data_IF_631799451243
#
_entry.id   IF_631799451243
#
_cell.length_a   1.000
_cell.length_b   1.000
_cell.length_c   1.000
_cell.angle_alpha   90.00
_cell.angle_beta   90.00
_cell.angle_gamma   90.00
#
_symmetry.space_group_name_H-M   'P 1'
#
loop_
_entity.id
_entity.type
_entity.pdbx_description
1 polymer ?
#
# COMPACT_ATOMS: atom_id res chain seq x y z
N UNK A 1 24.81 1.30 10.78
CA UNK A 1 25.55 0.07 10.12
C UNK A 1 26.43 0.31 10.49
N UNK A 2 27.66 -0.45 10.46
CA UNK A 2 29.03 0.09 10.18
C UNK A 2 29.58 -0.07 8.81
N UNK A 3 30.82 0.44 8.15
CA UNK A 3 31.19 0.53 6.85
C UNK A 3 31.48 -1.14 6.96
N UNK A 4 32.35 -1.89 7.81
CA UNK A 4 32.48 -3.25 7.99
C UNK A 4 31.16 -4.18 7.63
N UNK A 5 30.12 -4.35 8.54
CA UNK A 5 28.79 -4.82 8.05
C UNK A 5 28.56 -4.39 6.64
N UNK A 6 28.55 -3.51 6.55
CA UNK A 6 28.03 -3.17 5.15
C UNK A 6 28.61 -3.97 3.61
N UNK A 7 29.98 -3.85 3.97
CA UNK A 7 30.92 -4.47 2.84
C UNK A 7 31.09 -6.08 3.25
N UNK A 8 30.83 -6.72 4.33
CA UNK A 8 30.58 -8.16 4.40
C UNK A 8 29.14 -8.54 3.82
N UNK A 9 27.89 -7.51 4.54
CA UNK A 9 26.86 -8.02 3.65
C UNK A 9 26.43 -8.00 2.18
N UNK A 10 26.92 -6.62 1.51
CA UNK A 10 27.21 -6.34 0.09
C UNK A 10 27.68 -8.07 -0.23
N UNK A 11 28.67 -8.64 0.03
CA UNK A 11 29.78 -9.66 -0.64
C UNK A 11 28.77 -11.09 -0.37
N UNK A 12 28.32 -11.23 0.96
CA UNK A 12 27.55 -12.12 1.11
C UNK A 12 26.07 -12.49 -0.08
N UNK A 13 25.31 -11.23 -0.36
CA UNK A 13 24.33 -11.33 -1.25
C UNK A 13 25.08 -11.41 -2.63
N UNK A 14 26.10 -10.79 -3.06
CA UNK A 14 26.78 -11.27 -4.16
C UNK A 14 27.30 -12.60 -4.24
N UNK A 15 27.57 -13.17 -3.27
CA UNK A 15 28.15 -14.72 -3.38
C UNK A 15 26.95 -15.12 -3.08
N UNK A 16 25.21 -15.17 -2.65
CA UNK A 16 24.52 -15.97 -2.79
C UNK A 16 23.97 -15.64 -4.13
N UNK A 17 23.90 -14.67 -4.61
CA UNK A 17 23.13 -15.13 -6.23
C UNK A 17 24.47 -15.68 -6.98
N UNK A 18 25.00 -15.76 -7.16
CA UNK A 18 26.31 -16.19 -7.65
C UNK A 18 26.08 -17.42 -7.89
N UNK A 19 26.24 -17.65 -6.64
CA UNK A 19 26.06 -19.32 -5.78
C UNK A 19 24.65 -20.03 -6.44
N UNK A 20 23.49 -19.06 -6.92
CA UNK A 20 22.24 -19.30 -6.63
C UNK A 20 21.96 -20.21 -5.62
N UNK A 21 21.96 -19.99 -4.37
CA UNK A 21 21.57 -20.63 -3.02
C UNK A 21 20.67 -20.00 -2.46
N UNK A 22 19.49 -20.74 -2.55
CA UNK A 22 17.93 -20.45 -2.09
C UNK A 22 18.27 -19.51 -0.76
N UNK A 23 18.51 -20.79 0.23
CA UNK A 23 18.66 -20.36 1.68
C UNK A 23 19.84 -19.23 2.32
N UNK A 24 20.44 -19.11 1.21
CA UNK A 24 21.76 -17.70 1.53
C UNK A 24 20.51 -17.19 1.05
N UNK A 25 19.74 -16.95 -0.13
CA UNK A 25 19.13 -15.21 -0.20
C UNK A 25 18.13 -15.01 0.60
N UNK A 26 17.39 -16.21 1.05
CA UNK A 26 16.30 -15.94 2.34
C UNK A 26 16.91 -15.65 3.39
N UNK A 27 17.88 -16.22 3.67
CA UNK A 27 18.81 -15.47 4.95
C UNK A 27 19.23 -13.85 4.85
N UNK A 28 19.88 -13.32 3.34
CA UNK A 28 20.32 -11.85 3.30
C UNK A 28 18.96 -11.14 3.25
N UNK A 29 17.91 -11.71 2.64
CA UNK A 29 16.58 -10.98 2.28
C UNK A 29 15.57 -10.59 4.03
N UNK A 30 16.12 -11.70 4.65
CA UNK A 30 15.79 -11.77 6.15
C UNK A 30 16.88 -10.70 6.99
N UNK A 31 17.99 -10.75 6.42
CA UNK A 31 18.89 -9.68 7.66
C UNK A 31 18.67 -8.62 7.38
N UNK A 32 18.57 -8.30 5.72
CA UNK A 32 18.42 -7.03 5.31
C UNK A 32 16.72 -6.23 6.04
N UNK A 33 15.58 -7.27 5.79
CA UNK A 33 14.66 -6.30 6.27
C UNK A 33 14.77 -5.88 7.75
N UNK A 34 15.27 -6.87 8.85
CA UNK A 34 15.31 -7.24 9.75
C UNK A 34 16.40 -5.56 10.14
N UNK A 35 17.42 -5.61 9.71
CA UNK A 35 18.20 -4.24 10.16
C UNK A 35 17.50 -3.07 9.34
N UNK A 36 16.81 -2.98 8.59
CA UNK A 36 15.35 -2.26 8.05
C UNK A 36 14.87 -1.21 9.46
N UNK A 37 13.79 -2.23 9.55
CA UNK A 37 13.23 -2.62 10.74
C UNK A 37 13.80 -1.97 11.94
N UNK A 38 14.57 -2.41 12.58
CA UNK A 38 15.61 -1.85 13.30
C UNK A 38 15.86 -0.31 13.69
N UNK A 39 16.43 0.09 11.97
CA UNK A 39 16.80 1.33 12.10
C UNK A 39 15.52 2.38 11.81
N UNK A 40 14.64 1.87 11.33
CA UNK A 40 13.21 2.81 11.29
C UNK A 40 12.86 3.22 12.74
N UNK A 41 13.13 1.67 13.57
CA UNK A 41 12.17 1.67 14.82
C UNK A 41 13.08 2.69 15.69
N UNK A 42 14.50 2.66 15.81
CA UNK A 42 15.75 3.16 16.24
C UNK A 42 15.78 5.05 16.15
N UNK A 43 15.35 4.87 14.73
CA UNK A 43 16.03 6.41 14.56
C UNK A 43 14.51 7.58 14.15
N UNK A 44 13.38 6.69 13.85
CA UNK A 44 12.26 7.25 13.74
C UNK A 44 10.83 7.22 15.09
N UNK A 45 11.94 7.07 16.56
CA UNK A 45 11.58 6.57 17.27
C UNK A 45 10.26 7.69 18.14
N UNK A 46 10.51 8.88 17.44
CA UNK A 46 9.54 10.11 17.72
C UNK A 46 8.45 10.01 16.61
N UNK A 47 8.36 8.98 15.83
CA UNK A 47 7.12 9.11 15.23
C UNK A 47 6.64 7.95 14.89
N UNK A 48 7.13 6.71 14.80
CA UNK A 48 7.07 5.47 14.91
C UNK A 48 6.73 4.99 16.38
N UNK A 49 5.66 4.32 16.94
CA UNK A 49 5.59 2.79 17.95
C UNK A 49 5.75 1.86 17.60
N UNK A 50 5.13 1.43 16.84
CA UNK A 50 5.87 -0.24 15.93
C UNK A 50 5.77 -0.55 14.39
N UNK A 51 6.20 -1.04 14.02
CA UNK A 51 6.29 -2.14 12.91
C UNK A 51 5.77 -3.66 13.21
N UNK A 52 4.63 -3.72 12.49
CA UNK A 52 4.06 -5.41 12.59
C UNK A 52 3.80 -6.14 11.34
N UNK A 53 4.15 -7.34 11.85
CA UNK A 53 4.13 -8.16 10.38
C UNK A 53 4.31 -9.39 10.79
N UNK A 54 3.98 -10.31 9.59
CA UNK A 54 3.75 -12.19 10.23
C UNK A 54 5.42 -12.49 10.08
N UNK A 55 5.71 -12.75 11.59
CA UNK A 55 7.27 -12.80 12.07
C UNK A 55 7.09 -14.67 12.08
N UNK A 56 6.12 -15.59 11.98
CA UNK A 56 5.68 -16.85 12.74
C UNK A 56 6.50 -17.27 11.40
N UNK A 57 6.03 -17.21 10.01
CA UNK A 57 6.43 -17.79 8.33
C UNK A 57 6.18 -16.77 7.49
N UNK A 58 7.58 -16.05 7.60
CA UNK A 58 7.76 -15.29 6.42
C UNK A 58 8.14 -15.80 4.92
N UNK A 59 6.84 -16.22 4.36
CA UNK A 59 6.78 -16.71 2.85
C UNK A 59 7.36 -15.85 1.81
N UNK A 60 8.82 -16.32 1.45
CA UNK A 60 8.85 -15.42 0.64
C UNK A 60 8.22 -16.13 -0.71
N UNK A 61 8.49 -14.60 -1.50
CA UNK A 61 8.19 -14.60 -3.16
C UNK A 61 9.04 -15.49 -3.91
N UNK A 62 9.31 -16.70 -4.12
CA UNK A 62 10.56 -17.50 -4.42
C UNK A 62 10.89 -16.40 -5.58
N UNK A 63 9.65 -16.58 -6.75
CA UNK A 63 10.10 -15.63 -7.90
C UNK A 63 10.92 -14.31 -7.46
N UNK A 64 10.23 -13.53 -6.88
CA UNK A 64 10.99 -12.33 -6.41
C UNK A 64 12.01 -12.60 -5.97
N UNK A 65 12.29 -12.80 -4.60
CA UNK A 65 13.87 -13.39 -3.90
C UNK A 65 14.65 -14.26 -5.19
N UNK A 66 14.38 -14.64 -5.78
CA UNK A 66 15.73 -15.18 -6.97
C UNK A 66 15.76 -14.10 -7.69
N UNK A 67 15.36 -13.38 -8.40
CA UNK A 67 15.42 -12.31 -9.33
C UNK A 67 16.39 -11.39 -9.19
N UNK A 68 16.91 -11.27 -10.54
CA UNK A 68 18.43 -10.25 -9.76
C UNK A 68 17.16 -8.24 -9.92
N UNK A 69 16.18 -8.25 -9.88
CA UNK A 69 15.61 -7.19 -8.94
C UNK A 69 15.61 -7.36 -8.02
N UNK A 70 15.23 -8.12 -6.59
CA UNK A 70 15.84 -8.81 -5.80
C UNK A 70 16.82 -8.43 -5.01
N UNK A 71 18.30 -8.83 -5.97
CA UNK A 71 19.06 -8.66 -5.87
C UNK A 71 19.56 -6.97 -5.88
N UNK A 72 19.01 -6.17 -6.57
CA UNK A 72 19.57 -4.66 -6.76
C UNK A 72 18.98 -4.07 -5.61
N UNK A 73 17.15 -4.15 -4.94
CA UNK A 73 16.45 -3.95 -3.96
C UNK A 73 17.26 -4.19 -2.69
N UNK A 74 17.88 -5.23 -2.85
CA UNK A 74 18.95 -5.46 -1.34
C UNK A 74 20.30 -4.39 -1.33
N UNK A 75 20.67 -4.78 -2.01
CA UNK A 75 21.98 -3.61 -3.17
C UNK A 75 21.50 -2.15 -2.22
N UNK A 76 20.63 -1.34 -2.86
CA UNK A 76 19.89 -0.18 -2.58
C UNK A 76 19.48 0.01 -1.32
N UNK A 77 19.02 -1.16 -0.56
CA UNK A 77 18.93 -0.56 0.99
C UNK A 77 19.51 -1.06 1.87
N UNK A 78 20.80 -1.49 1.31
CA UNK A 78 21.97 -1.34 2.38
C UNK A 78 22.90 -0.05 2.04
N UNK A 79 22.88 0.37 0.78
CA UNK A 79 23.27 1.43 0.80
C UNK A 79 22.57 2.63 1.19
N UNK A 80 21.17 2.76 1.03
CA UNK A 80 20.31 3.55 1.66
C UNK A 80 20.23 3.80 3.46
N UNK A 81 20.57 2.36 4.00
CA UNK A 81 20.57 2.26 5.04
C UNK A 81 21.99 2.79 5.94
N UNK A 82 22.97 2.76 4.80
CA UNK A 82 24.46 3.20 5.41
C UNK A 82 24.32 5.04 5.52
N UNK A 83 23.67 5.12 4.57
CA UNK A 83 24.07 6.49 4.55
C UNK A 83 22.63 8.02 5.26
N UNK A 84 21.89 6.65 5.93
CA UNK A 84 20.73 7.73 6.20
C UNK A 84 21.25 8.40 7.58
N UNK A 85 21.54 9.83 6.91
CA UNK A 85 21.44 11.27 7.97
C UNK A 85 20.36 11.55 9.12
N UNK A 86 20.68 11.82 10.38
CA UNK A 86 19.85 11.96 11.54
C UNK A 86 20.12 14.07 11.65
N UNK A 87 19.43 14.10 12.30
CA UNK A 87 17.58 14.19 11.91
C UNK A 87 16.99 14.17 10.32
N UNK A 88 16.14 13.19 10.19
CA UNK A 88 15.78 13.39 8.63
C UNK A 88 14.30 13.81 8.76
N UNK A 89 14.19 14.64 7.31
CA UNK A 89 12.33 15.36 7.07
C UNK A 89 11.71 14.51 6.95
N UNK A 90 10.32 14.93 7.02
CA UNK A 90 9.15 13.98 7.07
C UNK A 90 8.95 13.48 5.76
N UNK A 91 9.19 14.18 5.45
CA UNK A 91 9.22 13.52 3.28
C UNK A 91 10.15 12.14 3.48
N UNK A 92 11.41 12.63 3.55
CA UNK A 92 12.31 11.46 3.86
C UNK A 92 12.00 10.52 4.67
N UNK A 93 11.43 9.93 5.51
CA UNK A 93 10.74 9.44 6.36
C UNK A 93 9.64 8.66 5.70
N UNK A 94 8.77 9.34 5.05
CA UNK A 94 7.60 9.10 4.15
C UNK A 94 8.18 8.07 3.34
N UNK A 95 9.13 8.46 2.26
CA UNK A 95 9.87 7.87 1.39
C UNK A 95 10.13 6.35 1.72
N UNK A 96 10.88 6.30 2.75
CA UNK A 96 11.69 5.69 3.08
C UNK A 96 10.46 4.18 3.93
N UNK A 97 9.23 4.51 4.26
CA UNK A 97 8.20 4.00 4.74
C UNK A 97 7.87 3.78 3.29
N UNK A 98 7.42 4.16 2.34
CA UNK A 98 6.56 3.42 1.30
C UNK A 98 7.31 2.93 0.52
N UNK A 99 8.40 2.85 0.00
CA UNK A 99 9.77 1.74 -0.35
C UNK A 99 10.27 0.77 0.18
N UNK A 100 9.70 0.97 1.68
CA UNK A 100 9.77 -0.34 2.46
C UNK A 100 8.38 -1.18 2.16
N UNK A 101 7.41 -0.65 2.50
CA UNK A 101 5.85 -1.53 2.13
C UNK A 101 6.17 -1.93 0.31
N UNK A 102 6.33 -1.71 -0.65
CA UNK A 102 6.52 -1.84 -1.78
C UNK A 102 7.37 -3.27 -1.54
N UNK A 103 8.61 -2.95 -1.16
CA UNK A 103 9.32 -4.02 -1.36
C UNK A 103 9.21 -4.99 -0.18
N UNK A 104 8.35 -5.04 0.67
CA UNK A 104 7.86 -6.06 1.22
C UNK A 104 6.53 -6.89 0.69
N UNK A 105 5.87 -6.21 0.00
CA UNK A 105 4.69 -6.68 -0.72
C UNK A 105 5.71 -7.31 -1.93
N UNK A 106 6.42 -7.06 -2.46
CA UNK A 106 7.18 -8.04 -3.41
C UNK A 106 7.53 -8.82 -2.78
N UNK A 107 8.26 -9.00 -1.87
CA UNK A 107 9.58 -9.80 -1.10
C UNK A 107 8.66 -11.39 -0.42
N UNK A 108 7.17 -11.01 0.52
CA UNK A 108 6.18 -11.77 1.25
C UNK A 108 4.95 -12.19 0.74
N UNK A 109 4.25 -11.09 0.02
CA UNK A 109 3.00 -11.18 -0.66
C UNK A 109 1.89 -10.42 0.53
N UNK A 110 2.53 -10.44 1.78
CA UNK A 110 1.87 -9.88 2.94
C UNK A 110 1.84 -8.55 3.75
N UNK A 111 0.83 -8.48 4.60
CA UNK A 111 0.75 -6.93 4.88
C UNK A 111 2.01 -6.99 5.94
N UNK A 112 1.73 -5.70 5.95
CA UNK A 112 3.06 -4.99 7.12
C UNK A 112 2.13 -3.77 7.89
N UNK A 113 2.11 -3.18 8.87
CA UNK A 113 1.85 -2.53 9.15
C UNK A 113 2.33 -1.31 10.16
N UNK A 114 2.18 -0.11 10.20
CA UNK A 114 2.83 0.97 10.46
C UNK A 114 2.38 1.82 12.13
N UNK A 115 2.69 1.61 12.89
CA UNK A 115 1.78 2.51 13.89
C UNK A 115 2.76 3.30 14.29
N UNK A 116 1.88 4.47 14.21
CA UNK A 116 2.01 6.07 14.51
C UNK A 116 1.97 6.64 15.67
N UNK A 117 2.67 7.18 16.60
CA UNK A 117 2.42 7.87 17.71
C UNK A 117 1.64 9.01 17.70
N UNK A 118 1.02 9.85 18.71
CA UNK A 118 -0.08 10.06 18.43
C UNK A 118 0.55 11.61 18.32
N UNK A 119 1.61 12.06 19.02
CA UNK A 119 1.79 13.28 18.47
C UNK A 119 2.65 13.83 17.23
N UNK A 120 2.94 12.36 16.65
CA UNK A 120 2.95 12.87 15.26
C UNK A 120 2.15 12.87 14.07
N UNK A 121 0.97 12.70 14.79
CA UNK A 121 -0.44 12.82 13.91
C UNK A 121 -1.36 14.03 13.71
N UNK A 122 -1.54 14.58 12.62
CA UNK A 122 -2.18 15.75 12.78
C UNK A 122 -3.84 15.42 12.10
N UNK A 123 -4.84 16.59 12.81
CA UNK A 123 -5.85 16.49 12.54
C UNK A 123 -6.45 16.69 11.19
N UNK A 124 -7.78 16.26 10.73
CA UNK A 124 -7.69 16.33 9.06
C UNK A 124 -7.91 17.97 8.41
N UNK A 125 -8.43 18.88 9.20
CA UNK A 125 -8.28 20.11 8.99
C UNK A 125 -6.94 21.10 9.19
N UNK A 126 -6.09 20.29 9.12
CA UNK A 126 -5.02 20.76 9.52
C UNK A 126 -4.04 20.56 8.21
N UNK A 127 -4.55 18.95 8.16
CA UNK A 127 -3.72 18.20 6.87
C UNK A 127 -4.11 19.03 5.16
N UNK A 128 -5.53 20.14 5.52
CA UNK A 128 -6.32 19.94 4.20
C UNK A 128 -5.62 21.69 4.32
N UNK A 129 -5.43 22.45 5.50
CA UNK A 129 -4.86 23.88 5.22
C UNK A 129 -3.49 23.56 4.81
N UNK A 130 -2.51 22.62 5.43
CA UNK A 130 -1.13 22.50 4.46
C UNK A 130 -1.31 22.43 3.43
N UNK A 131 -2.21 21.64 2.34
CA UNK A 131 -2.34 21.20 1.39
C UNK A 131 -2.56 22.31 0.37
N UNK A 132 -3.30 23.57 0.76
CA UNK A 132 -4.50 24.35 0.48
C UNK A 132 -5.70 23.91 -0.34
N UNK A 133 -5.92 23.08 0.20
CA UNK A 133 -7.38 22.22 -0.13
C UNK A 133 -8.63 22.19 0.74
N UNK A 134 -9.90 22.32 0.18
CA UNK A 134 -10.91 21.98 1.12
C UNK A 134 -11.15 20.94 2.17
N UNK A 135 -11.76 20.62 3.36
CA UNK A 135 -11.80 19.26 3.55
C UNK A 135 -12.84 18.07 2.80
N UNK A 136 -13.38 18.67 1.77
CA UNK A 136 -14.25 17.93 1.00
C UNK A 136 -13.12 17.27 0.44
N UNK A 137 -12.36 17.79 -0.47
CA UNK A 137 -10.98 17.77 -1.50
C UNK A 137 -10.15 16.56 -0.71
N UNK A 138 -9.90 16.48 0.73
CA UNK A 138 -9.16 16.20 1.57
C UNK A 138 -10.01 14.50 1.61
N UNK A 139 -11.15 14.89 1.77
CA UNK A 139 -11.91 13.56 2.09
C UNK A 139 -11.99 12.84 0.50
N UNK A 140 -11.60 13.31 -0.59
CA UNK A 140 -11.90 12.52 -1.81
C UNK A 140 -10.09 11.98 -2.15
N UNK A 141 -9.14 12.70 -1.41
CA UNK A 141 -8.01 12.44 -1.24
C UNK A 141 -7.67 11.07 -0.54
N UNK A 142 -8.54 11.13 0.78
CA UNK A 142 -8.09 10.12 1.54
C UNK A 142 -8.83 8.66 1.39
N UNK A 143 -9.90 8.83 0.34
CA UNK A 143 -10.50 8.05 -0.58
C UNK A 143 -10.07 7.37 -2.08
N UNK A 144 -9.11 8.00 -2.37
CA UNK A 144 -7.58 7.92 -3.39
C UNK A 144 -6.61 7.41 -2.70
N UNK A 145 -6.46 7.20 -1.34
CA UNK A 145 -5.26 6.39 -1.08
C UNK A 145 -4.56 7.78 -0.09
N UNK A 146 -4.70 8.75 0.27
CA UNK A 146 -3.91 9.46 0.74
C UNK A 146 -3.82 8.92 2.26
N UNK A 147 -2.82 8.55 3.16
CA UNK A 147 -2.33 8.15 4.03
C UNK A 147 -3.46 8.43 5.47
N UNK A 148 -4.00 8.13 6.28
CA UNK A 148 -4.74 7.85 7.15
C UNK A 148 -4.55 7.23 8.09
N UNK A 149 -4.84 7.23 9.52
CA UNK A 149 -5.15 5.67 10.42
C UNK A 149 -6.74 5.90 10.52
N UNK A 150 -7.42 4.84 11.06
CA UNK A 150 -8.86 4.36 11.74
C UNK A 150 -8.51 4.48 13.10
N UNK A 151 -8.99 5.54 13.46
CA UNK A 151 -9.15 5.98 15.18
C UNK A 151 -9.90 6.49 15.61
N UNK A 152 -10.60 6.44 16.72
CA UNK A 152 -11.42 7.18 17.25
C UNK A 152 -10.80 8.73 17.94
N UNK A 153 -9.57 8.80 17.50
CA UNK A 153 -9.02 10.13 17.78
C UNK A 153 -9.24 11.12 16.45
N UNK A 154 -9.23 12.21 16.92
CA UNK A 154 -9.40 13.73 15.81
C UNK A 154 -8.00 13.55 14.92
N UNK A 155 -6.82 13.07 15.67
CA UNK A 155 -5.50 13.29 15.32
C UNK A 155 -5.43 12.12 14.10
N UNK A 156 -5.37 11.87 12.89
CA UNK A 156 -5.64 10.63 12.03
C UNK A 156 -4.52 10.61 10.92
N UNK A 157 -3.73 11.99 10.76
CA UNK A 157 -3.05 11.65 9.05
C UNK A 157 -1.07 12.26 10.03
N UNK A 158 -1.04 11.30 9.72
CA UNK A 158 0.47 11.06 9.49
C UNK A 158 1.44 12.55 8.98
N UNK A 159 2.23 13.11 9.51
CA UNK A 159 3.04 14.44 8.77
C UNK A 159 3.03 14.56 7.44
N UNK A 160 4.43 12.90 7.57
CA UNK A 160 4.62 12.78 6.11
C UNK A 160 3.46 12.76 4.84
N UNK A 161 2.63 11.88 5.21
CA UNK A 161 1.55 12.21 4.29
C UNK A 161 0.82 13.42 3.34
N UNK A 162 1.19 14.32 3.86
CA UNK A 162 1.07 15.50 4.01
C UNK A 162 2.07 16.24 2.86
N UNK A 163 3.31 15.85 2.98
CA UNK A 163 4.37 16.02 2.27
C UNK A 163 4.70 15.12 0.83
N UNK A 164 4.47 13.95 1.11
CA UNK A 164 4.46 12.87 -0.17
C UNK A 164 3.62 13.40 -0.79
N UNK A 165 2.18 13.86 -0.61
CA UNK A 165 1.17 14.13 -1.43
C UNK A 165 1.58 15.07 -2.52
N UNK A 166 2.42 15.96 -2.32
CA UNK A 166 3.31 16.96 -3.01
C UNK A 166 4.05 16.47 -3.60
N UNK A 167 4.33 15.28 -3.29
CA UNK A 167 5.67 14.96 -4.62
C UNK A 167 5.11 14.28 -5.29
N UNK A 168 4.90 13.96 -7.16
CA UNK A 168 4.06 13.57 -7.38
C UNK A 168 4.20 12.29 -7.46
N UNK A 169 5.57 11.51 -7.55
CA UNK A 169 6.31 10.25 -7.43
C UNK A 169 5.80 9.89 -6.60
N UNK A 170 5.85 10.27 -4.65
CA UNK A 170 5.35 9.67 -3.72
C UNK A 170 4.20 9.39 -4.02
N UNK A 171 3.21 10.40 -4.33
CA UNK A 171 2.10 10.44 -4.09
C UNK A 171 1.50 9.44 -4.88
N UNK A 172 1.75 8.95 -6.35
CA UNK A 172 0.98 8.27 -6.90
C UNK A 172 1.66 6.56 -6.34
N UNK A 173 3.04 6.86 -5.78
CA UNK A 173 3.39 5.39 -4.94
C UNK A 173 2.49 5.38 -3.92
N UNK A 174 1.80 6.24 -3.04
CA UNK A 174 1.10 5.90 -2.13
C UNK A 174 -0.21 5.66 -2.20
N UNK A 175 -0.96 6.03 -3.29
CA UNK A 175 -2.43 5.56 -3.86
C UNK A 175 -2.28 4.19 -4.70
N UNK A 176 -0.92 3.73 -4.95
CA UNK A 176 -0.87 2.28 -5.27
C UNK A 176 -0.79 1.49 -4.10
N UNK A 177 -0.09 1.86 -3.13
CA UNK A 177 0.43 1.17 -1.78
C UNK A 177 -1.05 1.19 -1.29
N UNK A 178 -1.74 2.01 -1.20
CA UNK A 178 -3.05 1.58 -0.83
C UNK A 178 -3.86 0.92 -1.24
N UNK A 179 -3.69 0.68 -2.56
CA UNK A 179 -4.89 -0.37 -3.28
C UNK A 179 -3.99 -1.55 -3.08
N UNK A 180 -2.82 -2.10 -3.28
CA UNK A 180 -2.12 -3.25 -2.91
C UNK A 180 -2.47 -3.70 -1.39
N UNK A 181 -2.32 -2.92 -0.23
CA UNK A 181 -2.84 -3.06 1.11
C UNK A 181 -4.37 -3.51 1.57
N UNK A 182 -5.50 -2.91 0.55
CA UNK A 182 -6.88 -3.16 0.31
C UNK A 182 -6.61 -4.62 -0.27
N UNK A 183 -6.00 -4.89 -1.41
CA UNK A 183 -5.92 -6.56 -2.33
C UNK A 183 -6.15 -6.98 -0.95
N UNK A 184 -4.61 -6.88 -0.08
CA UNK A 184 -4.24 -7.69 1.00
C UNK A 184 -5.59 -8.21 1.57
N UNK A 185 -6.16 -7.06 2.15
CA UNK A 185 -6.99 -7.14 3.15
C UNK A 185 -8.49 -7.11 3.07
N UNK A 186 -8.79 -7.04 2.41
CA UNK A 186 -9.87 -7.18 1.69
C UNK A 186 -10.72 -8.71 1.80
N UNK A 187 -11.75 -8.60 2.35
CA UNK A 187 -12.49 -10.13 2.08
C UNK A 187 -13.69 -10.01 1.23
N UNK A 188 -13.95 -11.30 0.79
CA UNK A 188 -15.34 -11.05 -0.45
C UNK A 188 -16.00 -9.65 0.39
N UNK A 189 -16.40 -10.32 1.61
CA UNK A 189 -17.89 -9.37 2.05
C UNK A 189 -17.79 -7.87 1.83
N UNK A 190 -16.67 -7.63 2.02
CA UNK A 190 -16.00 -6.16 2.33
C UNK A 190 -16.00 -5.37 0.61
N UNK A 191 -15.30 -6.28 -0.22
CA UNK A 191 -15.47 -6.28 -1.51
C UNK A 191 -16.83 -6.22 -2.02
N UNK A 192 -17.96 -7.08 -1.83
CA UNK A 192 -19.25 -7.08 -2.36
C UNK A 192 -20.14 -5.41 -1.24
N UNK A 193 -19.89 -5.50 -0.22
CA UNK A 193 -20.38 -3.91 -0.10
C UNK A 193 -19.43 -2.57 -0.79
N UNK A 194 -18.39 -2.89 -1.40
CA UNK A 194 -18.03 -1.51 -1.82
C UNK A 194 -18.40 -1.39 -3.61
N UNK A 195 -18.49 -2.82 -4.22
CA UNK A 195 -19.42 -3.12 -5.87
C UNK A 195 -20.91 -2.38 -5.12
N UNK A 196 -21.54 -2.58 -4.37
CA UNK A 196 -22.75 -2.10 -3.92
C UNK A 196 -22.95 -0.66 -3.56
N UNK A 197 -21.69 -0.37 -3.53
CA UNK A 197 -21.56 1.45 -3.42
C UNK A 197 -21.61 2.01 -4.90
N UNK A 198 -20.52 1.45 -5.34
CA UNK A 198 -20.57 1.93 -6.67
C UNK A 198 -21.34 1.86 -7.11
N UNK A 199 -22.12 1.01 -7.74
CA UNK A 199 -23.35 0.33 -8.04
C UNK A 199 -24.33 1.49 -7.83
N UNK A 200 -24.42 1.80 -7.26
CA UNK A 200 -25.91 3.22 -6.20
C UNK A 200 -24.75 4.13 -7.19
N UNK A 201 -23.58 4.11 -7.03
CA UNK A 201 -23.32 6.01 -7.53
C UNK A 201 -23.38 5.62 -9.49
N UNK A 202 -23.68 4.72 -9.65
CA UNK A 202 -24.09 4.79 -11.53
C UNK A 202 -25.08 5.31 -10.91
N UNK A 203 -26.49 4.40 -9.90
CA UNK A 203 -27.92 5.02 -9.64
C UNK A 203 -28.38 6.11 -10.27
N UNK A 204 -27.03 6.78 -9.17
CA UNK A 204 -26.97 8.44 -9.01
C UNK A 204 -26.61 9.38 -10.23
N UNK A 205 -26.03 9.01 -10.36
CA UNK A 205 -25.54 9.36 -12.16
C UNK A 205 -26.40 9.47 -12.74
N UNK A 206 -27.11 8.91 -13.57
CA UNK A 206 -28.11 8.17 -14.20
C UNK A 206 -29.49 8.49 -13.71
N UNK A 207 -29.66 8.66 -12.40
CA UNK A 207 -30.97 9.37 -11.91
C UNK A 207 -31.46 7.88 -12.27
N UNK A 208 -31.41 7.12 -12.11
CA UNK A 208 -32.24 5.62 -12.38
C UNK A 208 -31.96 4.25 -11.67
N UNK A 209 -33.12 3.76 -10.96
CA UNK A 209 -33.07 2.43 -10.22
C UNK A 209 -32.49 1.41 -11.13
N UNK A 210 -32.70 1.57 -12.60
CA UNK A 210 -32.29 0.53 -13.16
C UNK A 210 -31.52 0.80 -14.36
N UNK A 211 -30.75 0.84 -14.21
CA UNK A 211 -29.40 1.60 -15.21
C UNK A 211 -28.84 0.83 -16.43
N UNK A 212 -29.43 -0.35 -16.46
CA UNK A 212 -30.01 -1.15 -17.88
C UNK A 212 -30.77 -0.44 -18.76
N UNK A 213 -31.42 0.34 -18.29
CA UNK A 213 -32.56 1.15 -19.24
C UNK A 213 -31.90 2.80 -19.68
N UNK A 214 -31.10 3.16 -19.05
CA UNK A 214 -30.08 4.64 -19.10
C UNK A 214 -29.32 4.02 -20.57
N UNK A 215 -29.05 2.50 -20.23
CA UNK A 215 -27.94 2.58 -21.89
C UNK A 215 -28.86 1.35 -22.96
N UNK A 216 -30.35 1.35 -22.54
CA UNK A 216 -30.92 0.40 -23.82
C UNK A 216 -30.90 1.66 -24.95
N UNK A 217 -30.59 1.20 -26.57
CA UNK A 217 -30.97 1.79 -27.78
C UNK A 217 -30.11 3.09 -27.75
N UNK A 218 -29.02 3.35 -26.83
CA UNK A 218 -28.06 4.36 -26.82
C UNK A 218 -26.75 3.44 -27.90
N UNK A 219 -26.34 4.24 -28.66
CA UNK A 219 -25.13 3.90 -29.05
C UNK A 219 -23.90 4.07 -27.95
N UNK A 220 -23.18 3.32 -27.38
CA UNK A 220 -22.10 2.99 -27.11
C UNK A 220 -20.86 4.05 -26.81
N UNK A 221 -20.57 3.96 -28.36
CA UNK A 221 -19.57 4.65 -28.73
C UNK A 221 -20.12 6.42 -28.97
N UNK A 222 -21.10 6.79 -28.49
CA UNK A 222 -21.92 7.77 -28.50
C UNK A 222 -22.33 8.64 -27.27
N UNK A 223 -22.10 7.72 -26.33
CA UNK A 223 -21.68 7.97 -24.69
C UNK A 223 -20.98 9.35 -24.36
N UNK A 224 -21.17 10.49 -23.65
CA UNK A 224 -19.82 11.26 -23.44
C UNK A 224 -18.96 10.38 -22.10
N UNK A 225 -19.48 9.33 -21.92
CA UNK A 225 -18.35 7.99 -21.13
C UNK A 225 -18.51 6.73 -21.47
N UNK A 226 -18.14 6.19 -22.63
CA UNK A 226 -18.55 4.62 -23.13
C UNK A 226 -17.90 3.92 -21.68
N UNK A 227 -16.78 4.33 -20.72
CA UNK A 227 -16.25 3.33 -20.19
C UNK A 227 -17.37 2.76 -18.99
N UNK A 228 -17.90 4.33 -18.61
CA UNK A 228 -19.29 3.65 -17.92
C UNK A 228 -20.16 2.63 -17.97
N UNK A 229 -20.73 2.18 -19.09
CA UNK A 229 -21.11 0.92 -19.49
C UNK A 229 -20.61 -0.36 -19.42
N UNK A 230 -19.29 -0.36 -20.09
CA UNK A 230 -18.40 -1.58 -19.35
C UNK A 230 -18.22 -1.51 -17.80
N UNK A 231 -17.98 -0.63 -17.43
CA UNK A 231 -17.37 -0.82 -15.96
C UNK A 231 -18.51 -1.05 -15.01
N UNK A 232 -19.81 -0.64 -15.17
CA UNK A 232 -21.37 -1.21 -14.88
C UNK A 232 -21.35 -2.19 -15.36
N UNK A 233 -20.74 -2.97 -16.28
CA UNK A 233 -21.05 -4.62 -16.50
C UNK A 233 -20.15 -5.22 -15.51
N UNK A 234 -19.12 -4.72 -15.43
CA UNK A 234 -17.92 -5.63 -15.35
C UNK A 234 -17.81 -6.04 -13.70
N UNK A 235 -18.82 -4.78 -12.80
CA UNK A 235 -19.65 -4.58 -11.34
C UNK A 235 -20.63 -5.69 -11.50
N UNK A 236 -21.49 -6.06 -12.63
CA UNK A 236 -22.58 -6.92 -12.28
C UNK A 236 -22.03 -7.96 -12.13
N UNK A 237 -20.80 -8.41 -13.00
CA UNK A 237 -20.37 -9.75 -13.46
C UNK A 237 -19.86 -10.19 -11.66
N UNK A 238 -18.89 -9.10 -12.04
CA UNK A 238 -18.25 -9.14 -10.30
C UNK A 238 -19.15 -9.48 -8.96
N UNK A 239 -20.15 -8.83 -8.57
CA UNK A 239 -21.52 -9.21 -7.91
C UNK A 239 -21.51 -10.48 -7.69
N UNK A 240 -21.82 -10.93 -9.08
CA UNK A 240 -22.59 -12.32 -9.37
C UNK A 240 -21.61 -13.31 -8.65
N UNK A 241 -19.85 -13.07 -8.82
CA UNK A 241 -18.90 -13.89 -8.84
C UNK A 241 -19.02 -14.03 -7.00
N UNK A 242 -18.66 -12.42 -6.73
CA UNK A 242 -18.24 -12.71 -5.11
C UNK A 242 -19.51 -13.21 -4.36
N UNK A 243 -20.86 -13.36 -4.74
CA UNK A 243 -22.21 -13.54 -4.26
C UNK A 243 -22.55 -14.82 -4.47
N UNK A 244 -22.06 -15.62 -5.21
CA UNK A 244 -21.94 -17.37 -5.51
C UNK A 244 -20.97 -17.79 -4.71
N UNK A 245 -19.36 -16.65 -4.50
CA UNK A 245 -18.15 -17.91 -3.56
C UNK A 245 -18.90 -17.42 -2.06
N UNK A 246 -19.74 -16.17 -1.81
CA UNK A 246 -19.81 -16.07 -0.52
C UNK A 246 -21.41 -17.33 0.10
N UNK A 247 -21.99 -17.75 -1.27
CA UNK A 247 -23.33 -19.08 -0.92
C UNK A 247 -22.52 -20.28 -1.12
N UNK A 248 -21.39 -20.58 -2.17
CA UNK A 248 -20.94 -21.77 -2.14
C UNK A 248 -19.81 -22.37 -1.02
N UNK A 249 -19.88 -21.53 -0.11
CA UNK A 249 -18.70 -21.56 1.09
C UNK A 249 -19.43 -21.81 2.30
N UNK A 250 -21.04 -21.82 2.23
CA UNK A 250 -21.91 -21.88 3.03
C UNK A 250 -22.39 -23.71 2.76
N UNK A 251 -21.92 -23.89 2.13
CA UNK A 251 -22.65 -25.55 1.51
C UNK A 251 -21.02 -26.79 2.25
N UNK A 252 -20.13 -26.29 2.88
CA UNK A 252 -19.08 -27.01 3.31
C UNK A 252 -18.64 -26.86 4.77
N UNK A 253 -19.74 -27.12 6.09
CA UNK A 253 -19.61 -27.41 7.19
C UNK A 253 -20.18 -28.68 7.67
#
# INVERSE_FOLDING_TARGET
>A
MTTTIYEETEKDIEYAYKSQSKSKIEKETSYVLSQIIVIMLGAFKDRLKEITFDTNYLHFNEQYILSNKNRNALLKWLKRLMLISLPTTDLEFGKLKLDLEDWYYQISSQDISFEYRDDYLIKPKQAAELLGISNVTLNKYMKQGFEHIDTSSHNKIPKHAVDLWKDPVYCIKMQYLYQEKKRLRQTPEERLSEVYEELMQYKKKYKTPFIKKAFEGINIDALDDPSDYYEWRDLLEEEEELTNQLIGEKDIE
#
